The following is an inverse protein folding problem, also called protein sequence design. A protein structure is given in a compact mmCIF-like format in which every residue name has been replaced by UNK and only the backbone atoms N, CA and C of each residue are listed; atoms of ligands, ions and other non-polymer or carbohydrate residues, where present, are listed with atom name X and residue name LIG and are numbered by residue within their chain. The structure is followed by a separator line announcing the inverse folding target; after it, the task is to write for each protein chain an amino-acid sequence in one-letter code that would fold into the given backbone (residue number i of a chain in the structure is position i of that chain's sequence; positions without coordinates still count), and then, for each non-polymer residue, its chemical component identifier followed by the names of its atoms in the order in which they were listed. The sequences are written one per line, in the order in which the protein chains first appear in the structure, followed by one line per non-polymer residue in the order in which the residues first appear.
data_IF_085379673788
#
_entry.id   IF_085379673788
#
_cell.length_a   1.000
_cell.length_b   1.000
_cell.length_c   1.000
_cell.angle_alpha   90.00
_cell.angle_beta   90.00
_cell.angle_gamma   90.00
#
_symmetry.space_group_name_H-M   'P 1'
#
loop_
_entity.id
_entity.type
_entity.pdbx_description
1 polymer ?
#
# COMPACT_ATOMS: atom_id res chain seq x y z
N UNK A 1 43.49 -39.35 2.85
CA UNK A 1 41.87 -38.66 1.93
C UNK A 1 41.82 -37.09 2.64
N UNK A 2 41.69 -36.37 1.91
CA UNK A 2 41.53 -34.62 2.00
C UNK A 2 40.33 -34.39 2.80
N UNK A 3 40.31 -34.38 3.69
CA UNK A 3 38.90 -33.65 4.23
C UNK A 3 38.95 -32.35 3.93
N UNK A 4 40.01 -31.56 3.24
CA UNK A 4 40.10 -30.54 3.09
C UNK A 4 39.04 -30.00 1.96
N UNK A 5 39.15 -30.97 0.87
CA UNK A 5 38.25 -31.07 -0.26
C UNK A 5 36.66 -31.19 -0.12
N UNK A 6 36.17 -31.72 0.59
CA UNK A 6 34.54 -32.16 0.76
C UNK A 6 33.78 -30.79 1.24
N UNK A 7 34.80 -30.03 2.33
CA UNK A 7 34.57 -28.42 2.98
C UNK A 7 34.40 -27.21 1.75
N UNK A 8 35.06 -27.43 1.31
CA UNK A 8 35.45 -26.64 -0.38
C UNK A 8 34.29 -26.89 -0.99
N UNK A 9 33.58 -27.82 -1.52
CA UNK A 9 32.66 -28.01 -2.30
C UNK A 9 31.13 -27.64 -1.57
N UNK A 10 30.90 -27.83 -0.62
CA UNK A 10 29.69 -27.71 0.16
C UNK A 10 29.76 -26.23 0.08
N UNK A 11 30.84 -25.20 0.36
CA UNK A 11 30.51 -23.57 0.44
C UNK A 11 30.58 -23.18 -0.90
N UNK A 12 30.82 -24.09 -2.25
CA UNK A 12 30.55 -23.74 -3.22
C UNK A 12 29.10 -24.33 -3.91
N UNK A 13 28.86 -25.00 -3.41
CA UNK A 13 27.41 -25.28 -3.55
C UNK A 13 26.25 -24.09 -2.91
N UNK A 14 26.65 -23.51 -1.68
CA UNK A 14 25.91 -22.90 -1.15
C UNK A 14 26.00 -21.78 -1.83
N UNK A 15 27.18 -20.99 -2.41
CA UNK A 15 27.87 -19.65 -2.66
C UNK A 15 26.76 -19.83 -4.25
N UNK A 16 26.17 -21.09 -4.26
CA UNK A 16 25.46 -21.02 -5.55
C UNK A 16 23.92 -20.88 -5.41
N UNK A 17 23.36 -21.21 -4.48
CA UNK A 17 22.29 -21.43 -4.34
C UNK A 17 21.81 -20.08 -3.67
N UNK A 18 22.52 -19.41 -2.84
CA UNK A 18 22.22 -18.36 -1.96
C UNK A 18 21.74 -17.58 -2.26
N UNK A 19 22.31 -16.73 -3.69
CA UNK A 19 21.77 -15.78 -4.38
C UNK A 19 20.08 -15.98 -4.98
N UNK A 20 19.64 -17.07 -4.80
CA UNK A 20 18.43 -17.27 -5.70
C UNK A 20 17.24 -17.27 -4.19
N UNK A 21 18.04 -17.87 -3.07
CA UNK A 21 17.25 -17.99 -1.59
C UNK A 21 16.94 -16.15 -1.12
N UNK A 22 17.68 -15.21 -1.74
CA UNK A 22 18.17 -13.95 -0.79
C UNK A 22 16.84 -12.86 -1.81
N UNK A 23 17.03 -13.72 -3.43
CA UNK A 23 16.38 -13.23 -4.29
C UNK A 23 14.40 -13.68 -4.12
N UNK A 24 14.73 -14.88 -3.78
CA UNK A 24 13.20 -14.64 -3.61
C UNK A 24 12.50 -14.07 -2.31
N UNK A 25 13.81 -14.21 -0.92
CA UNK A 25 13.08 -13.44 0.55
C UNK A 25 13.08 -12.21 -0.10
N UNK A 26 13.87 -11.39 -0.87
CA UNK A 26 13.38 -10.20 -0.88
C UNK A 26 11.71 -9.74 -2.16
N UNK A 27 11.73 -10.52 -2.81
CA UNK A 27 10.37 -10.68 -3.38
C UNK A 27 8.98 -11.14 -2.45
N UNK A 28 9.29 -12.12 -1.53
CA UNK A 28 8.45 -12.16 -0.45
C UNK A 28 8.32 -10.53 0.14
N UNK A 29 9.37 -10.10 1.17
CA UNK A 29 9.39 -9.23 1.54
C UNK A 29 8.53 -7.43 0.80
N UNK A 30 8.58 -7.64 -0.37
CA UNK A 30 8.24 -6.63 -1.42
C UNK A 30 7.16 -6.76 -1.36
N UNK A 31 6.19 -7.77 -1.69
CA UNK A 31 4.96 -8.75 -2.25
C UNK A 31 4.48 -8.02 -0.60
N UNK A 32 4.53 -7.92 0.33
CA UNK A 32 3.99 -8.38 1.99
C UNK A 32 3.92 -7.05 2.23
N UNK A 33 4.83 -5.91 1.99
CA UNK A 33 4.52 -4.45 1.98
C UNK A 33 3.48 -4.20 1.00
N UNK A 34 3.62 -4.71 -0.38
CA UNK A 34 2.82 -3.76 -1.15
C UNK A 34 1.18 -3.97 -1.15
N UNK A 35 1.38 -5.87 -0.51
CA UNK A 35 -0.16 -6.16 -0.08
C UNK A 35 -0.58 -5.47 1.49
N UNK A 36 0.36 -5.16 2.33
CA UNK A 36 0.29 -3.92 3.50
C UNK A 36 -0.14 -2.74 3.09
N UNK A 37 0.69 -1.84 1.66
CA UNK A 37 0.05 -0.87 1.73
C UNK A 37 -1.31 -0.85 1.19
N UNK A 38 -1.87 -1.80 0.42
CA UNK A 38 -3.31 -2.28 -0.45
C UNK A 38 -4.17 -1.95 0.58
N UNK A 39 -3.79 -2.66 1.49
CA UNK A 39 -5.04 -3.39 2.90
C UNK A 39 -4.96 -1.48 3.39
N UNK A 40 -4.01 -0.96 3.40
CA UNK A 40 -4.06 0.44 4.46
C UNK A 40 -4.75 1.61 3.61
N UNK A 41 -4.68 1.54 2.38
CA UNK A 41 -5.42 2.22 1.40
C UNK A 41 -6.74 1.91 1.10
N UNK A 42 -7.74 0.78 1.34
CA UNK A 42 -8.99 0.36 1.03
C UNK A 42 -9.23 0.69 2.42
N UNK A 43 -8.68 0.41 3.79
CA UNK A 43 -8.92 0.99 4.96
C UNK A 43 -9.46 2.93 4.67
N UNK A 44 -8.31 2.98 4.37
CA UNK A 44 -7.97 4.70 4.28
C UNK A 44 -9.05 5.40 3.59
N UNK A 45 -9.73 4.69 2.03
CA UNK A 45 -10.57 5.39 1.28
C UNK A 45 -12.08 5.03 2.24
N UNK A 46 -12.01 3.96 2.93
CA UNK A 46 -13.35 3.72 3.46
C UNK A 46 -13.57 4.56 4.64
N UNK A 47 -12.75 4.97 5.57
CA UNK A 47 -13.09 5.63 6.16
C UNK A 47 -13.34 7.31 5.97
N UNK A 48 -12.58 7.37 4.73
CA UNK A 48 -12.96 9.23 4.56
C UNK A 48 -14.03 9.03 3.55
N UNK A 49 -14.52 8.11 2.97
CA UNK A 49 -15.66 8.08 2.23
C UNK A 49 -17.35 8.49 3.24
N UNK A 50 -16.83 7.67 4.73
CA UNK A 50 -18.10 7.46 5.64
C UNK A 50 -17.68 9.01 6.34
N UNK A 51 -16.59 9.42 6.73
CA UNK A 51 -16.58 10.90 7.20
C UNK A 51 -17.05 11.85 5.98
N UNK A 52 -17.14 11.60 4.36
CA UNK A 52 -18.22 12.36 3.66
C UNK A 52 -19.07 12.37 3.96
N UNK A 53 -19.59 10.91 4.08
CA UNK A 53 -21.28 10.60 4.13
C UNK A 53 -21.82 11.25 5.00
N UNK A 54 -21.28 11.25 6.01
CA UNK A 54 -21.62 11.78 7.72
C UNK A 54 -21.65 13.37 7.95
N UNK A 55 -20.74 13.76 7.42
CA UNK A 55 -19.94 15.51 7.87
C UNK A 55 -20.16 16.74 6.57
N UNK A 56 -20.16 15.61 5.41
CA UNK A 56 -20.64 16.58 3.69
C UNK A 56 -19.01 17.37 3.87
N UNK A 57 -18.09 17.16 4.14
CA UNK A 57 -17.03 18.01 4.48
C UNK A 57 -15.21 17.13 3.92
N UNK A 58 -15.27 17.49 2.48
CA UNK A 58 -13.99 17.29 1.95
C UNK A 58 -12.84 17.31 3.42
N UNK A 59 -12.47 18.33 3.74
CA UNK A 59 -11.19 18.88 4.69
C UNK A 59 -11.68 17.76 5.71
N UNK A 60 -12.69 17.52 6.39
CA UNK A 60 -12.74 16.41 7.61
C UNK A 60 -12.48 14.72 7.24
N UNK A 61 -13.06 14.12 5.97
CA UNK A 61 -12.85 13.27 4.85
C UNK A 61 -11.08 12.77 4.02
N UNK A 62 -10.46 14.00 4.32
CA UNK A 62 -8.85 14.04 3.78
C UNK A 62 -8.69 13.87 5.22
N UNK A 63 -9.09 14.45 6.01
CA UNK A 63 -8.11 14.10 7.74
C UNK A 63 -8.20 12.53 8.03
N UNK A 64 -9.74 12.35 7.93
CA UNK A 64 -10.01 10.70 8.31
C UNK A 64 -9.26 9.85 7.24
N UNK A 65 -8.62 10.29 6.39
CA UNK A 65 -7.92 9.31 5.14
C UNK A 65 -6.78 9.41 5.48
N UNK A 66 -6.04 10.47 6.12
CA UNK A 66 -5.12 10.53 6.65
C UNK A 66 -4.56 10.08 8.40
N UNK A 67 -5.66 9.67 8.77
CA UNK A 67 -5.24 9.16 10.07
C UNK A 67 -5.29 7.55 9.88
N UNK A 68 -6.06 7.22 8.85
CA UNK A 68 -6.23 5.73 8.70
C UNK A 68 -4.72 5.38 8.22
N UNK A 69 -4.12 6.16 7.55
CA UNK A 69 -2.93 5.88 6.91
C UNK A 69 -1.45 6.19 7.31
N UNK A 70 -1.47 6.52 8.24
CA UNK A 70 -0.51 7.54 9.34
C UNK A 70 0.77 6.36 9.35
N UNK A 71 0.89 5.20 9.05
CA UNK A 71 2.19 4.03 8.61
C UNK A 71 2.71 3.87 7.64
N UNK A 72 2.60 5.01 6.52
CA UNK A 72 2.49 5.07 5.24
C UNK A 72 3.89 6.08 5.24
N UNK A 73 4.84 5.60 4.76
CA UNK A 73 6.02 6.71 4.30
C UNK A 73 6.38 6.68 2.97
N UNK A 74 5.85 8.14 1.90
CA UNK A 74 5.97 9.33 2.56
C UNK A 74 4.18 8.98 3.07
N UNK A 75 4.14 9.78 3.89
CA UNK A 75 2.74 10.21 3.97
C UNK A 75 2.15 10.83 3.03
N UNK A 76 0.17 10.22 3.41
CA UNK A 76 -0.43 10.74 2.06
C UNK A 76 -0.80 12.44 2.01
N UNK A 77 -0.54 12.71 1.03
CA UNK A 77 -0.88 14.66 0.58
C UNK A 77 -2.42 14.54 0.25
N UNK A 78 -3.24 16.06 0.60
CA UNK A 78 -4.43 16.14 0.06
C UNK A 78 -4.71 15.80 -1.65
N UNK A 79 -3.74 15.62 -2.59
CA UNK A 79 -3.09 15.67 -3.67
C UNK A 79 -3.82 13.71 -4.19
N UNK A 80 -3.19 12.90 -3.03
CA UNK A 80 -3.55 11.90 -3.34
C UNK A 80 -5.38 11.29 -2.82
N UNK A 81 -6.27 12.10 -2.38
CA UNK A 81 -7.21 11.78 -2.37
C UNK A 81 -8.43 12.85 -2.99
N UNK A 82 -8.86 11.75 -4.19
CA UNK A 82 -10.03 12.54 -4.92
C UNK A 82 -11.38 12.07 -4.39
N UNK A 83 -12.40 12.99 -4.63
CA UNK A 83 -13.79 12.67 -4.40
C UNK A 83 -14.41 12.68 -6.02
N UNK A 84 -15.67 11.50 -5.80
CA UNK A 84 -16.51 11.55 -7.10
C UNK A 84 -17.73 12.76 -7.30
N UNK A 85 -17.74 14.10 -6.47
CA UNK A 85 -18.31 15.11 -6.09
C UNK A 85 -17.84 16.36 -4.97
N UNK A 86 -18.28 17.39 -5.09
CA UNK A 86 -17.98 18.34 -4.06
C UNK A 86 -18.17 18.35 -3.10
N UNK A 87 -20.08 17.65 -2.88
CA UNK A 87 -20.52 17.60 -1.94
C UNK A 87 -21.18 16.25 -1.66
N UNK A 88 -22.52 16.06 -0.55
CA UNK A 88 -22.44 14.70 -0.58
C UNK A 88 -24.04 14.49 -0.18
N UNK A 89 -24.84 14.52 -1.97
CA UNK A 89 -26.48 14.97 -1.15
C UNK A 89 -26.81 13.68 -1.00
N UNK A 90 -28.20 13.67 0.00
CA UNK A 90 -28.36 12.75 0.42
C UNK A 90 -29.13 11.92 -0.68
N UNK A 91 -29.01 10.43 -0.68
CA UNK A 91 -29.54 9.59 -1.68
C UNK A 91 -28.84 9.34 -3.00
N UNK A 92 -27.43 9.75 -3.02
CA UNK A 92 -26.77 10.04 -4.12
C UNK A 92 -25.66 8.89 -3.42
N UNK A 93 -24.45 8.39 -4.13
CA UNK A 93 -23.32 7.44 -4.05
C UNK A 93 -21.84 8.20 -4.31
N UNK A 94 -21.41 8.56 -2.85
CA UNK A 94 -20.34 9.02 -2.52
C UNK A 94 -18.85 8.01 -3.22
N UNK A 95 -18.25 8.13 -3.99
CA UNK A 95 -17.20 7.62 -3.90
C UNK A 95 -15.38 8.28 -3.94
N UNK A 96 -14.85 7.97 -2.74
CA UNK A 96 -13.68 8.22 -2.57
C UNK A 96 -12.34 7.37 -3.01
N UNK A 97 -11.51 8.28 -3.51
CA UNK A 97 -9.92 7.38 -4.08
C UNK A 97 -8.95 7.52 -3.51
N UNK A 98 -8.29 6.85 -2.82
CA UNK A 98 -6.72 7.24 -2.66
C UNK A 98 -5.63 6.70 -3.46
N UNK A 99 -4.97 7.39 -3.96
CA UNK A 99 -3.65 6.65 -4.86
C UNK A 99 -2.59 7.50 -4.43
N UNK A 100 -1.70 6.17 -4.37
CA UNK A 100 -0.44 6.22 -3.75
C UNK A 100 0.90 5.14 -4.66
N UNK A 101 1.76 5.98 -4.78
CA UNK A 101 2.95 5.49 -5.07
C UNK A 101 4.15 4.76 -4.43
N UNK A 102 4.20 3.36 -4.56
CA UNK A 102 4.78 2.53 -3.32
C UNK A 102 6.38 2.68 -4.32
N UNK A 103 7.37 3.01 -3.73
CA UNK A 103 8.50 2.71 -3.72
C UNK A 103 8.90 1.20 -3.57
N UNK A 104 9.52 0.41 -4.18
CA UNK A 104 10.56 -0.75 -4.11
C UNK A 104 11.41 -0.48 -3.09
N UNK A 105 11.56 -1.18 -2.60
CA UNK A 105 13.14 -1.33 -1.47
C UNK A 105 13.95 -1.79 -1.96
N UNK A 106 13.79 -2.54 -2.99
CA UNK A 106 15.22 -3.22 -4.05
C UNK A 106 15.54 -2.00 -5.35
N UNK A 107 14.27 -1.24 -5.47
CA UNK A 107 14.11 -0.42 -6.83
C UNK A 107 13.93 -1.18 -8.11
N UNK A 108 14.06 -3.13 -7.95
CA UNK A 108 13.95 -3.42 -9.47
C UNK A 108 12.64 -2.76 -10.16
N UNK A 109 11.81 -3.26 -9.83
CA UNK A 109 10.25 -2.99 -9.65
C UNK A 109 10.07 -1.32 -9.87
N UNK A 110 10.34 -0.47 -9.69
CA UNK A 110 9.75 0.70 -10.19
C UNK A 110 8.89 1.19 -8.99
N UNK A 111 8.54 2.48 -8.93
CA UNK A 111 7.30 2.82 -7.87
C UNK A 111 6.24 2.30 -8.91
N UNK A 112 5.63 1.21 -7.64
CA UNK A 112 4.03 0.92 -8.24
C UNK A 112 2.49 1.52 -7.75
N UNK A 113 1.99 2.13 -8.98
CA UNK A 113 1.06 2.87 -8.40
C UNK A 113 -0.27 1.90 -8.22
N UNK A 114 -0.84 2.35 -6.68
CA UNK A 114 -1.62 1.78 -6.12
C UNK A 114 -2.97 2.34 -5.68
N UNK A 115 -4.34 2.03 -5.58
CA UNK A 115 -5.33 2.51 -5.18
C UNK A 115 -6.49 2.09 -4.43
N UNK A 116 -6.81 2.64 -3.63
CA UNK A 116 -7.88 1.94 -2.56
C UNK A 116 -9.11 3.46 -2.68
N UNK A 117 -10.19 2.76 -3.06
CA UNK A 117 -11.32 3.02 -3.17
C UNK A 117 -12.74 2.81 -2.20
N UNK A 118 -13.21 3.90 -1.67
CA UNK A 118 -14.60 3.21 -0.84
C UNK A 118 -15.57 3.85 -1.47
N UNK A 119 -16.81 3.58 -1.28
CA UNK A 119 -18.13 3.98 -2.24
C UNK A 119 -19.27 3.41 -0.75
N UNK A 120 -20.02 5.13 -0.30
CA UNK A 120 -20.87 4.96 0.06
C UNK A 120 -22.22 5.81 -0.18
N UNK A 121 -23.07 5.30 0.30
CA UNK A 121 -24.40 6.35 0.20
C UNK A 121 -24.71 7.39 1.33
N UNK A 122 -24.72 8.54 0.53
CA UNK A 122 -24.88 9.78 0.62
C UNK A 122 -26.32 9.94 2.28
N UNK A 123 -26.22 10.90 3.42
CA UNK A 123 -27.24 10.67 4.06
C UNK A 123 -28.21 9.27 4.53
N UNK A 124 -27.27 8.22 5.07
CA UNK A 124 -27.67 7.01 5.36
C UNK A 124 -28.60 7.47 6.94
#
# INVERSE_FOLDING_TARGET
MSRKSERGAVAVEFAILAPVLVMILLGIMEFGRAYNVQSTLTNSARESVRSMAINNSQATARTAAKTAATQLSPALSDGNITFSATDCTAGTQMTVTVSYNLSTLTGIAGPLAMTGKGTMLCGG
#
